data_IF_978036027418
#
_entry.id   IF_978036027418
#
_cell.length_a   1.000
_cell.length_b   1.000
_cell.length_c   1.000
_cell.angle_alpha   90.00
_cell.angle_beta   90.00
_cell.angle_gamma   90.00
#
_symmetry.space_group_name_H-M   'P 1'
#
loop_
_entity.id
_entity.type
_entity.pdbx_description
1 polymer ?
#
# COMPACT_ATOMS: atom_id res chain seq x y z
N UNK A 1 -25.37 -59.56 57.48
CA UNK A 1 -24.36 -58.82 58.43
C UNK A 1 -23.55 -57.46 57.19
N UNK A 2 -24.40 -56.52 57.26
CA UNK A 2 -24.10 -55.27 57.92
C UNK A 2 -22.71 -54.88 57.21
N UNK A 3 -22.35 -54.05 56.06
CA UNK A 3 -22.71 -52.40 56.53
C UNK A 3 -22.72 -51.85 55.12
N UNK A 4 -23.49 -50.78 54.86
CA UNK A 4 -23.31 -49.55 53.95
C UNK A 4 -22.35 -48.58 55.55
N UNK A 5 -21.25 -48.03 54.65
CA UNK A 5 -22.10 -46.29 54.07
C UNK A 5 -21.44 -45.49 53.27
N UNK A 6 -21.97 -44.60 53.39
CA UNK A 6 -21.34 -43.08 52.83
C UNK A 6 -21.31 -42.30 51.69
N UNK A 7 -22.58 -41.40 51.95
CA UNK A 7 -22.09 -40.51 50.38
C UNK A 7 -21.53 -39.50 50.53
N UNK A 8 -20.81 -38.94 49.54
CA UNK A 8 -20.01 -37.95 49.57
C UNK A 8 -20.48 -36.40 48.50
N UNK A 9 -21.16 -35.41 48.81
CA UNK A 9 -22.13 -34.54 48.63
C UNK A 9 -21.03 -33.97 47.13
N UNK A 10 -22.09 -33.65 46.33
CA UNK A 10 -21.42 -33.45 45.24
C UNK A 10 -21.52 -31.78 45.69
N UNK A 11 -20.11 -31.52 45.72
CA UNK A 11 -20.18 -29.38 45.65
C UNK A 11 -20.25 -29.17 43.91
N UNK A 12 -21.25 -27.79 44.04
CA UNK A 12 -21.82 -27.14 43.01
C UNK A 12 -20.76 -26.41 42.17
N UNK A 13 -20.22 -27.13 41.29
CA UNK A 13 -19.28 -26.45 40.34
C UNK A 13 -19.20 -26.60 38.85
N UNK A 14 -20.24 -27.11 38.24
CA UNK A 14 -20.61 -27.61 37.06
C UNK A 14 -21.52 -26.53 36.24
N UNK A 15 -21.65 -25.32 36.17
CA UNK A 15 -22.51 -24.06 35.89
C UNK A 15 -21.87 -22.84 35.29
N UNK A 16 -20.90 -23.08 34.93
CA UNK A 16 -20.27 -21.46 34.32
C UNK A 16 -19.00 -22.00 32.75
N UNK A 17 -20.19 -23.43 31.99
CA UNK A 17 -19.38 -22.99 30.72
C UNK A 17 -20.39 -22.66 29.92
N UNK A 18 -20.39 -21.83 29.06
CA UNK A 18 -21.34 -21.27 28.39
C UNK A 18 -21.31 -19.99 27.47
N UNK A 19 -20.16 -19.60 27.32
CA UNK A 19 -20.85 -17.87 26.97
C UNK A 19 -19.44 -17.40 26.06
N UNK A 20 -18.58 -18.23 24.83
CA UNK A 20 -18.15 -17.14 24.31
C UNK A 20 -18.55 -16.22 23.80
N UNK A 21 -17.97 -15.08 23.76
CA UNK A 21 -18.64 -13.71 23.47
C UNK A 21 -18.35 -13.98 21.66
N UNK A 22 -19.20 -14.24 20.80
CA UNK A 22 -19.63 -13.76 19.62
C UNK A 22 -18.97 -12.42 18.99
N UNK A 23 -17.60 -12.14 19.33
CA UNK A 23 -17.24 -11.05 18.24
C UNK A 23 -18.18 -10.76 17.05
N UNK A 24 -19.18 -10.52 17.35
CA UNK A 24 -20.11 -9.83 15.71
C UNK A 24 -18.95 -8.53 15.03
N UNK A 25 -17.83 -9.48 14.16
CA UNK A 25 -16.94 -8.40 13.25
C UNK A 25 -18.53 -7.70 12.51
N UNK A 26 -18.51 -6.55 12.96
CA UNK A 26 -19.23 -5.55 11.90
C UNK A 26 -17.80 -5.21 10.76
N UNK A 27 -18.23 -6.78 9.34
CA UNK A 27 -17.32 -5.80 8.41
C UNK A 27 -17.89 -4.84 7.21
N UNK A 28 -17.55 -3.94 8.14
CA UNK A 28 -18.35 -2.40 7.04
C UNK A 28 -17.61 -2.66 6.03
N UNK A 29 -17.78 -3.55 4.70
CA UNK A 29 -17.34 -3.62 3.60
C UNK A 29 -17.60 -2.27 2.92
N UNK A 30 -17.05 -1.35 3.13
CA UNK A 30 -17.75 0.45 1.90
C UNK A 30 -18.60 -0.04 0.89
N UNK A 31 -20.01 0.13 0.59
CA UNK A 31 -20.53 0.47 -0.32
C UNK A 31 -19.62 0.51 -2.01
N UNK A 32 -20.16 -0.82 -2.68
CA UNK A 32 -19.24 -0.28 -3.90
C UNK A 32 -19.74 1.23 -4.43
N UNK A 33 -18.88 1.94 -4.88
CA UNK A 33 -19.24 3.28 -5.13
C UNK A 33 -19.54 3.19 -6.23
N UNK A 34 -20.67 2.91 -6.88
CA UNK A 34 -21.23 2.92 -8.39
C UNK A 34 -21.06 4.28 -9.72
N UNK A 35 -20.47 3.85 -9.82
CA UNK A 35 -20.09 5.07 -11.13
C UNK A 35 -18.65 5.30 -11.15
N UNK A 36 -17.76 4.96 -10.10
CA UNK A 36 -16.26 5.17 -10.07
C UNK A 36 -15.37 4.25 -10.98
N UNK A 37 -14.41 4.59 -11.73
CA UNK A 37 -13.81 3.12 -12.52
C UNK A 37 -12.71 2.74 -11.46
N UNK A 38 -13.02 1.59 -11.74
CA UNK A 38 -11.98 0.39 -10.80
C UNK A 38 -10.89 0.12 -11.93
N UNK A 39 -9.92 0.65 -11.20
CA UNK A 39 -8.86 0.05 -12.56
C UNK A 39 -7.81 -0.87 -12.20
N UNK A 40 -7.93 -1.84 -10.81
CA UNK A 40 -8.02 -2.76 -10.44
C UNK A 40 -9.19 -3.53 -9.83
N UNK A 41 -9.59 -4.49 -9.93
CA UNK A 41 -10.36 -5.39 -8.79
C UNK A 41 -9.97 -6.84 -8.46
N UNK A 42 -9.77 -6.84 -7.10
CA UNK A 42 -9.52 -8.09 -6.28
C UNK A 42 -10.84 -8.54 -5.92
N UNK A 43 -11.13 -9.95 -6.11
CA UNK A 43 -12.51 -10.54 -5.70
C UNK A 43 -11.80 -12.21 -5.14
N UNK A 44 -12.49 -12.37 -3.79
CA UNK A 44 -12.42 -12.97 -2.37
C UNK A 44 -11.25 -13.77 -2.93
N UNK A 45 -9.61 -13.02 -3.04
CA UNK A 45 -8.85 -13.40 -2.88
C UNK A 45 -8.13 -14.28 -1.81
N UNK A 46 -7.42 -14.88 -2.27
CA UNK A 46 -6.60 -16.38 -1.21
C UNK A 46 -5.30 -16.22 -1.56
N UNK A 47 -4.55 -16.33 -0.51
CA UNK A 47 -2.85 -16.25 -0.89
C UNK A 47 -2.45 -16.99 0.15
N UNK A 48 -1.65 -17.77 0.40
CA UNK A 48 -0.64 -18.34 1.30
C UNK A 48 0.21 -19.44 1.33
N UNK A 49 1.07 -19.32 1.65
CA UNK A 49 2.58 -20.15 2.13
C UNK A 49 1.99 -21.37 3.23
N UNK A 50 3.30 -22.91 3.02
CA UNK A 50 2.34 -23.68 3.43
C UNK A 50 0.81 -24.25 3.81
N UNK A 51 0.98 -24.71 4.83
CA UNK A 51 -0.09 -24.59 5.49
C UNK A 51 -1.38 -23.67 6.26
N UNK A 52 -0.70 -22.23 5.46
CA UNK A 52 -1.11 -20.81 6.46
C UNK A 52 -1.34 -19.69 4.97
N UNK A 53 -2.87 -19.35 5.41
CA UNK A 53 -3.29 -18.42 4.53
C UNK A 53 -3.42 -17.24 4.92
N UNK A 54 -2.77 -16.20 4.29
CA UNK A 54 -2.00 -14.60 4.78
C UNK A 54 -2.86 -13.75 3.92
N UNK A 55 -4.33 -13.92 2.77
CA UNK A 55 -5.40 -13.39 2.68
C UNK A 55 -6.44 -14.53 2.50
N UNK A 56 -7.36 -14.11 2.75
CA UNK A 56 -8.44 -15.29 3.32
C UNK A 56 -9.28 -14.93 2.83
N UNK A 57 -10.45 -14.62 1.53
CA UNK A 57 -10.79 -13.74 0.87
C UNK A 57 -11.03 -12.43 0.79
N UNK A 58 -9.98 -11.91 0.40
CA UNK A 58 -9.70 -10.37 0.29
C UNK A 58 -10.75 -9.68 -0.50
N UNK A 59 -11.42 -9.31 -0.70
CA UNK A 59 -11.67 -8.21 -1.85
C UNK A 59 -11.47 -6.67 -1.79
N UNK A 60 -11.12 -5.85 -2.87
CA UNK A 60 -10.00 -4.76 -2.81
C UNK A 60 -10.73 -4.12 -4.23
N UNK A 61 -11.43 -2.69 -4.26
CA UNK A 61 -11.18 -2.18 -5.49
C UNK A 61 -10.12 -0.56 -5.66
N UNK A 62 -9.05 -0.72 -6.45
CA UNK A 62 -8.60 0.93 -6.72
C UNK A 62 -8.76 1.31 -8.21
N UNK A 63 -9.57 2.90 -7.57
CA UNK A 63 -10.04 3.65 -8.26
C UNK A 63 -9.09 4.14 -9.54
N UNK A 64 -9.30 5.00 -10.72
CA UNK A 64 -8.37 5.86 -11.77
C UNK A 64 -8.33 6.60 -10.95
N UNK A 65 -7.17 7.31 -10.89
CA UNK A 65 -6.68 8.76 -10.72
C UNK A 65 -6.76 8.84 -8.91
N UNK A 66 -6.46 8.25 -7.73
CA UNK A 66 -6.61 8.48 -6.33
C UNK A 66 -5.19 7.67 -6.05
N UNK A 67 -5.01 8.12 -4.97
CA UNK A 67 -4.21 7.93 -4.10
C UNK A 67 -4.43 6.64 -3.28
N UNK A 68 -4.74 5.36 -3.20
CA UNK A 68 -4.73 4.37 -2.15
C UNK A 68 -4.12 4.23 -1.28
N UNK A 69 -3.77 4.29 0.19
CA UNK A 69 -2.93 4.11 1.23
C UNK A 69 -3.40 2.71 1.73
N UNK A 70 -2.52 1.92 1.81
CA UNK A 70 -2.80 0.45 1.99
C UNK A 70 -2.04 -0.14 3.38
N UNK A 71 -2.54 0.04 4.63
CA UNK A 71 -2.10 0.06 6.26
C UNK A 71 -2.69 -1.71 6.69
N UNK A 72 -1.91 -1.91 7.90
CA UNK A 72 -2.00 -2.94 8.29
C UNK A 72 -1.20 -3.37 9.56
N UNK A 73 -1.29 -4.36 10.19
CA UNK A 73 0.01 -4.27 11.33
C UNK A 73 1.23 -5.12 10.77
N UNK A 74 2.18 -5.27 10.93
CA UNK A 74 3.22 -6.15 10.58
C UNK A 74 3.23 -7.37 10.47
N UNK A 75 3.56 -7.80 9.11
CA UNK A 75 3.98 -9.20 8.96
C UNK A 75 2.21 -10.34 8.49
N UNK A 76 1.27 -9.01 8.50
CA UNK A 76 -0.40 -9.11 7.71
C UNK A 76 -0.08 -9.24 6.60
N UNK A 77 0.84 -8.87 5.69
CA UNK A 77 0.66 -9.66 4.45
C UNK A 77 0.70 -8.60 3.07
N UNK A 78 0.59 -6.90 3.60
CA UNK A 78 0.63 -5.69 2.76
C UNK A 78 1.35 -6.20 1.51
N UNK A 79 2.93 -6.25 1.31
CA UNK A 79 3.85 -6.52 0.18
C UNK A 79 3.15 -7.71 -0.57
N UNK A 80 2.88 -8.76 0.70
CA UNK A 80 1.89 -10.29 -0.43
C UNK A 80 0.84 -9.58 -1.28
N UNK A 81 0.05 -8.51 -0.92
CA UNK A 81 -1.25 -8.30 -1.74
C UNK A 81 -0.48 -7.49 -2.97
N UNK A 82 1.07 -6.65 -2.46
CA UNK A 82 0.96 -6.14 -4.36
C UNK A 82 1.91 -7.06 -5.05
N UNK A 83 2.42 -7.83 -4.09
CA UNK A 83 3.20 -9.06 -5.20
C UNK A 83 2.60 -10.13 -5.68
N UNK A 84 1.22 -10.46 -5.39
CA UNK A 84 -0.07 -10.85 -6.33
C UNK A 84 -0.66 -10.71 -7.09
N UNK A 85 -0.66 -9.02 -6.73
CA UNK A 85 -1.19 -8.42 -7.70
C UNK A 85 -0.41 -7.92 -9.02
N UNK A 86 1.07 -8.15 -8.80
CA UNK A 86 2.01 -8.16 -9.53
C UNK A 86 2.49 -9.22 -10.68
N UNK A 87 1.67 -10.88 -9.21
CA UNK A 87 1.86 -11.85 -10.32
C UNK A 87 3.37 -12.44 -10.06
N UNK A 88 4.05 -11.69 -9.16
CA UNK A 88 5.10 -12.49 -8.41
C UNK A 88 4.99 -13.40 -7.48
N UNK A 89 3.91 -13.27 -6.70
CA UNK A 89 3.17 -14.47 -6.28
C UNK A 89 2.22 -14.87 -6.60
N UNK A 90 1.82 -16.05 -5.91
CA UNK A 90 0.53 -17.34 -6.89
C UNK A 90 -0.36 -17.42 -5.92
N UNK A 91 -1.82 -16.82 -6.23
CA UNK A 91 -2.77 -16.77 -5.45
C UNK A 91 -3.15 -18.03 -5.69
N UNK A 92 -3.99 -18.79 -4.20
CA UNK A 92 -4.78 -20.00 -4.41
C UNK A 92 -5.93 -19.80 -4.99
N UNK A 93 -7.08 -18.93 -4.63
CA UNK A 93 -8.11 -18.53 -5.03
C UNK A 93 -8.52 -17.26 -5.36
N UNK A 94 -9.57 -16.89 -5.88
CA UNK A 94 -9.92 -15.53 -6.22
C UNK A 94 -9.63 -15.16 -7.66
N UNK A 95 -10.05 -13.98 -7.96
CA UNK A 95 -9.88 -13.17 -9.05
C UNK A 95 -9.21 -11.71 -8.79
N UNK A 96 -8.11 -11.62 -10.05
CA UNK A 96 -7.45 -10.36 -10.16
C UNK A 96 -8.02 -9.70 -11.82
N UNK A 97 -8.62 -8.93 -11.67
CA UNK A 97 -8.93 -7.81 -12.78
C UNK A 97 -7.79 -6.49 -12.80
N UNK A 98 -6.94 -6.35 -13.66
CA UNK A 98 -6.40 -5.06 -14.06
C UNK A 98 -6.68 -4.64 -15.62
N UNK A 99 -7.30 -3.41 -15.41
CA UNK A 99 -7.81 -2.59 -16.87
C UNK A 99 -8.67 -3.37 -17.17
N UNK A 100 -9.55 -4.17 -16.48
CA UNK A 100 -11.04 -4.92 -16.82
C UNK A 100 -10.33 -6.24 -17.83
N UNK A 101 -9.27 -6.65 -17.30
CA UNK A 101 -8.64 -8.35 -17.69
C UNK A 101 -8.27 -8.50 -16.61
N UNK A 102 -8.78 -9.52 -17.08
CA UNK A 102 -8.36 -10.66 -15.51
C UNK A 102 -7.27 -11.33 -16.28
N UNK A 103 -6.51 -11.51 -14.92
CA UNK A 103 -4.89 -11.76 -15.22
C UNK A 103 -4.61 -13.46 -14.95
N UNK A 104 -5.49 -13.85 -14.79
CA UNK A 104 -5.75 -15.72 -15.12
C UNK A 104 -5.39 -16.23 -16.23
N UNK A 105 -6.28 -15.39 -17.16
CA UNK A 105 -6.47 -15.82 -18.78
C UNK A 105 -5.64 -15.28 -19.33
N UNK A 106 -4.48 -14.36 -19.27
CA UNK A 106 -3.76 -13.95 -20.12
C UNK A 106 -2.63 -14.45 -20.96
N UNK A 107 -2.51 -14.45 -22.23
CA UNK A 107 -1.48 -15.11 -22.81
C UNK A 107 -0.18 -14.03 -22.11
N UNK A 108 1.11 -15.03 -22.63
CA UNK A 108 2.60 -14.00 -22.31
C UNK A 108 2.34 -12.54 -22.27
N UNK A 109 2.02 -12.94 -23.93
CA UNK A 109 2.43 -11.35 -24.24
C UNK A 109 1.49 -10.22 -24.51
N UNK A 110 0.02 -10.70 -23.61
CA UNK A 110 -0.67 -9.61 -23.35
C UNK A 110 -0.58 -9.32 -21.83
N UNK A 111 0.38 -10.23 -21.15
CA UNK A 111 0.37 -9.60 -19.79
C UNK A 111 1.91 -8.86 -20.01
N UNK A 112 2.53 -8.68 -20.63
CA UNK A 112 3.62 -8.29 -20.87
C UNK A 112 3.07 -6.66 -21.43
N UNK A 113 1.83 -6.84 -22.09
CA UNK A 113 1.47 -5.51 -22.52
C UNK A 113 0.89 -4.67 -21.24
N UNK A 114 0.23 -5.25 -20.97
CA UNK A 114 0.10 -4.69 -19.42
C UNK A 114 1.15 -4.19 -18.27
N UNK A 115 2.05 -5.33 -18.53
CA UNK A 115 3.09 -5.11 -17.46
C UNK A 115 3.90 -3.58 -17.76
N UNK A 116 3.64 -2.88 -19.23
CA UNK A 116 4.30 -1.58 -19.11
C UNK A 116 3.48 -1.08 -18.49
N UNK A 117 1.93 -0.56 -18.32
CA UNK A 117 0.94 -0.29 -18.01
C UNK A 117 1.64 0.73 -16.35
N UNK A 118 1.95 -0.20 -15.60
CA UNK A 118 2.31 -0.15 -14.55
C UNK A 118 3.78 0.16 -13.88
N UNK A 119 3.91 0.88 -13.00
CA UNK A 119 5.64 1.34 -12.39
C UNK A 119 5.51 0.84 -10.73
N UNK A 120 6.79 0.19 -10.51
CA UNK A 120 6.73 -0.40 -9.13
C UNK A 120 8.08 0.62 -8.34
N UNK A 121 7.74 0.74 -7.32
CA UNK A 121 8.91 1.26 -6.50
C UNK A 121 8.83 0.48 -5.16
N UNK A 122 10.29 -0.79 -4.87
CA UNK A 122 10.10 -1.66 -4.04
C UNK A 122 10.56 -0.63 -2.80
N UNK A 123 10.63 -1.41 -1.46
CA UNK A 123 10.64 -0.36 -0.36
C UNK A 123 12.68 -0.20 -0.47
N UNK A 124 13.54 -0.45 -0.70
CA UNK A 124 14.73 -0.32 -0.85
C UNK A 124 14.85 0.38 -1.87
N UNK A 125 14.29 0.78 -3.13
CA UNK A 125 14.40 1.38 -4.50
C UNK A 125 14.95 0.26 -5.34
N UNK A 126 15.62 -0.83 -5.27
CA UNK A 126 15.98 -1.69 -5.87
C UNK A 126 16.71 -1.37 -7.14
N UNK A 127 17.48 -0.48 -6.78
CA UNK A 127 18.26 0.18 -8.20
C UNK A 127 19.51 -1.47 -8.33
N UNK A 128 19.77 -1.18 -9.88
CA UNK A 128 20.84 -1.95 -10.40
C UNK A 128 22.08 -1.11 -9.95
N UNK A 129 22.80 -1.81 -8.51
CA UNK A 129 24.34 -1.17 -8.07
C UNK A 129 25.22 -0.99 -8.94
N UNK A 130 25.48 -1.73 -10.11
CA UNK A 130 26.41 -1.27 -11.19
C UNK A 130 26.06 -0.58 -12.66
N UNK A 131 24.70 -0.30 -12.42
CA UNK A 131 24.58 0.88 -13.37
C UNK A 131 24.21 2.50 -13.04
N UNK A 132 24.10 3.31 -13.55
CA UNK A 132 23.97 5.12 -12.82
C UNK A 132 22.66 5.00 -13.12
N UNK A 133 22.62 6.22 -12.26
CA UNK A 133 20.75 6.63 -12.16
C UNK A 133 20.22 6.76 -13.79
N UNK A 134 20.58 7.06 -14.42
CA UNK A 134 19.94 7.16 -16.08
C UNK A 134 20.07 6.06 -16.61
N UNK A 135 21.08 5.02 -16.49
CA UNK A 135 20.60 3.80 -16.86
C UNK A 135 19.82 2.79 -16.23
N UNK A 136 19.91 2.33 -15.41
CA UNK A 136 18.87 2.47 -14.14
C UNK A 136 17.31 2.79 -14.97
N UNK A 137 17.06 3.96 -14.80
CA UNK A 137 15.78 4.36 -16.01
C UNK A 137 15.75 3.98 -17.21
N UNK A 138 16.73 4.10 -17.77
CA UNK A 138 16.87 3.32 -19.47
C UNK A 138 16.28 2.22 -19.55
N UNK A 139 16.59 1.26 -18.76
CA UNK A 139 16.45 -0.30 -18.28
C UNK A 139 15.27 -0.99 -19.34
N UNK A 140 14.24 -0.27 -18.28
CA UNK A 140 12.56 -0.75 -18.86
C UNK A 140 12.65 0.00 -20.31
N UNK A 141 12.94 1.10 -20.73
CA UNK A 141 12.80 1.34 -21.75
C UNK A 141 13.40 0.82 -22.88
N UNK A 142 14.74 0.28 -22.65
CA UNK A 142 15.50 -0.73 -23.39
C UNK A 142 14.79 -1.71 -23.38
N UNK A 143 14.27 -2.80 -22.93
CA UNK A 143 13.47 -3.37 -22.59
C UNK A 143 12.29 -3.64 -23.56
N UNK A 144 11.50 -2.33 -23.70
CA UNK A 144 10.16 -2.09 -24.10
C UNK A 144 9.98 -1.55 -25.24
N UNK A 145 10.43 -0.38 -25.62
CA UNK A 145 10.87 0.45 -26.43
C UNK A 145 12.12 0.58 -27.51
N UNK A 146 11.47 0.30 -28.90
CA UNK A 146 12.37 0.76 -29.75
C UNK A 146 13.07 2.44 -29.82
N UNK A 147 13.81 2.72 -29.14
CA UNK A 147 14.29 4.13 -29.46
C UNK A 147 15.63 3.99 -29.51
N UNK A 148 16.21 5.11 -30.12
CA UNK A 148 17.97 5.32 -30.24
C UNK A 148 18.63 5.81 -29.34
N UNK A 149 19.69 5.75 -29.44
CA UNK A 149 20.14 6.09 -27.75
C UNK A 149 20.11 7.37 -27.12
N UNK A 150 20.45 8.09 -28.48
CA UNK A 150 19.78 9.73 -27.82
C UNK A 150 18.40 10.19 -27.11
N UNK A 151 17.64 9.61 -27.84
CA UNK A 151 15.90 9.42 -26.82
C UNK A 151 15.62 8.94 -25.90
N UNK A 152 17.14 7.76 -25.19
CA UNK A 152 16.97 7.04 -24.30
C UNK A 152 17.86 8.01 -23.48
N UNK A 153 18.41 8.60 -23.45
CA UNK A 153 19.22 9.69 -22.69
C UNK A 153 18.20 11.03 -22.43
N UNK A 154 17.64 11.38 -23.45
CA UNK A 154 16.53 12.44 -23.49
C UNK A 154 15.43 11.87 -22.53
N UNK A 155 15.12 11.10 -22.59
CA UNK A 155 13.51 10.57 -21.63
C UNK A 155 14.34 10.39 -20.40
N UNK A 156 15.40 9.49 -20.24
CA UNK A 156 16.23 9.02 -18.89
C UNK A 156 16.22 10.98 -18.41
N UNK A 157 16.89 11.72 -18.70
CA UNK A 157 16.71 13.06 -18.50
C UNK A 157 15.57 13.60 -17.99
N UNK A 158 14.62 13.37 -18.59
CA UNK A 158 13.59 14.03 -18.40
C UNK A 158 12.43 13.42 -17.06
N UNK A 159 12.57 12.19 -16.87
CA UNK A 159 12.42 11.67 -15.81
C UNK A 159 12.90 12.03 -14.47
N UNK A 160 14.44 12.20 -14.05
CA UNK A 160 15.49 12.69 -13.57
C UNK A 160 14.90 14.01 -13.20
N UNK A 161 14.50 15.18 -13.71
CA UNK A 161 14.21 16.22 -13.34
C UNK A 161 12.45 16.22 -12.72
N UNK A 162 11.85 15.45 -13.40
CA UNK A 162 10.47 15.39 -13.09
C UNK A 162 10.11 14.35 -11.59
N UNK A 163 11.58 14.04 -11.05
CA UNK A 163 11.39 13.38 -10.18
C UNK A 163 11.95 14.77 -8.68
N UNK A 164 12.64 15.48 -9.29
CA UNK A 164 13.40 16.75 -8.59
C UNK A 164 15.08 16.28 -8.25
N UNK A 165 15.00 15.33 -8.50
CA UNK A 165 16.66 15.26 -9.02
C UNK A 165 17.47 16.17 -9.95
N UNK A 166 18.81 16.57 -8.98
CA UNK A 166 19.49 17.78 -10.35
C UNK A 166 20.50 16.82 -11.78
N UNK A 167 20.58 17.48 -12.77
CA UNK A 167 21.22 17.01 -13.56
C UNK A 167 22.05 16.19 -13.83
N UNK A 168 23.44 16.34 -12.67
CA UNK A 168 24.54 15.68 -11.96
C UNK A 168 23.97 14.15 -11.80
N UNK A 169 23.39 14.22 -10.71
CA UNK A 169 22.94 12.66 -10.73
C UNK A 169 22.91 11.72 -11.51
N UNK A 170 22.33 11.95 -12.88
CA UNK A 170 22.25 11.14 -14.12
C UNK A 170 23.78 10.17 -14.21
N UNK A 171 24.34 10.63 -13.95
CA UNK A 171 26.09 9.92 -14.21
C UNK A 171 26.31 9.10 -12.67
N UNK A 172 25.57 9.47 -11.58
CA UNK A 172 26.13 8.60 -10.41
C UNK A 172 25.70 7.16 -10.01
N UNK A 173 26.61 6.69 -9.39
CA UNK A 173 26.05 5.03 -8.75
C UNK A 173 25.03 4.80 -7.60
N UNK A 174 24.26 4.24 -7.45
CA UNK A 174 23.47 4.34 -6.37
C UNK A 174 24.04 4.44 -4.81
N UNK A 175 25.29 3.94 -4.83
CA UNK A 175 25.98 3.93 -3.93
C UNK A 175 26.99 5.51 -4.24
N UNK A 176 26.35 6.08 -4.05
CA UNK A 176 26.82 7.73 -4.78
C UNK A 176 25.57 9.12 -4.07
N UNK A 177 24.59 7.82 -4.22
CA UNK A 177 23.62 8.91 -3.98
C UNK A 177 23.38 9.00 -1.79
N UNK A 178 22.15 9.86 -1.42
CA UNK A 178 21.39 9.70 -0.48
C UNK A 178 20.52 8.94 -0.46
N UNK A 179 19.98 8.43 0.76
CA UNK A 179 18.55 7.53 1.16
C UNK A 179 17.26 8.58 0.21
N UNK A 180 17.07 9.23 0.05
CA UNK A 180 16.22 10.37 -0.79
C UNK A 180 16.33 10.46 -2.28
N UNK A 181 17.74 10.48 -2.49
CA UNK A 181 17.56 10.82 -3.90
C UNK A 181 17.56 9.06 -4.23
N UNK A 182 17.92 8.37 -3.36
CA UNK A 182 17.61 6.42 -4.10
C UNK A 182 16.46 6.41 -4.41
N UNK A 183 15.55 7.17 -3.97
CA UNK A 183 14.23 6.75 -3.34
C UNK A 183 13.46 7.69 -5.03
N UNK A 184 13.47 8.65 -4.80
CA UNK A 184 13.70 9.71 -6.27
C UNK A 184 13.92 9.22 -7.35
N UNK A 185 15.24 8.08 -7.41
CA UNK A 185 15.84 7.44 -8.45
C UNK A 185 14.53 6.22 -8.92
N UNK A 186 15.00 5.71 -8.24
CA UNK A 186 13.33 4.24 -8.12
C UNK A 186 12.47 4.88 -8.70
N UNK A 187 11.81 6.07 -7.83
CA UNK A 187 10.80 6.51 -8.59
C UNK A 187 10.72 7.14 -10.37
N UNK A 188 11.40 7.14 -10.44
CA UNK A 188 12.55 8.14 -11.48
C UNK A 188 12.18 6.59 -12.88
N UNK A 189 12.61 5.41 -12.50
CA UNK A 189 12.65 4.47 -13.21
C UNK A 189 11.08 3.52 -13.14
N UNK A 190 10.73 4.00 -12.18
CA UNK A 190 8.83 3.73 -12.21
C UNK A 190 8.42 4.05 -12.93
N UNK A 191 8.52 5.68 -13.52
CA UNK A 191 7.82 6.39 -14.48
C UNK A 191 8.08 5.85 -15.76
N UNK A 192 9.39 5.34 -16.04
CA UNK A 192 10.30 5.06 -17.24
C UNK A 192 9.32 4.97 -18.91
N UNK A 193 8.28 3.86 -18.39
CA UNK A 193 7.20 3.89 -19.51
C UNK A 193 6.05 4.41 -19.51
N UNK A 194 6.27 5.60 -18.86
CA UNK A 194 4.31 6.39 -18.29
C UNK A 194 3.60 5.65 -17.90
N UNK A 195 3.60 5.03 -16.94
CA UNK A 195 2.40 3.63 -16.40
C UNK A 195 1.30 4.84 -15.72
N UNK A 196 -0.30 4.11 -15.95
CA UNK A 196 -1.52 4.45 -15.46
C UNK A 196 -1.37 4.22 -13.71
N UNK A 197 -0.62 3.14 -14.09
CA UNK A 197 -0.48 2.84 -12.34
C UNK A 197 0.99 2.83 -11.45
N UNK A 198 1.17 3.32 -9.98
CA UNK A 198 2.44 3.38 -9.41
C UNK A 198 1.59 2.32 -8.15
N UNK A 199 2.40 1.39 -8.29
CA UNK A 199 2.74 0.81 -6.74
C UNK A 199 4.11 0.87 -5.56
N UNK A 200 3.70 1.67 -4.91
CA UNK A 200 5.11 2.27 -4.21
C UNK A 200 5.15 1.23 -2.61
N UNK A 201 5.47 0.44 -2.69
CA UNK A 201 5.97 -0.11 -1.33
C UNK A 201 6.60 0.25 -0.16
N UNK A 202 6.95 0.97 0.73
CA UNK A 202 7.30 1.67 1.99
C UNK A 202 7.45 3.03 1.13
N UNK A 203 7.46 4.02 0.41
CA UNK A 203 8.63 4.91 -0.29
C UNK A 203 9.19 5.62 0.68
N UNK A 204 8.36 6.03 1.62
CA UNK A 204 9.14 7.42 2.85
C UNK A 204 9.95 6.38 3.70
N UNK A 205 10.16 5.01 3.59
CA UNK A 205 10.93 4.52 4.89
C UNK A 205 12.21 4.63 4.64
N UNK A 206 12.62 5.36 6.13
CA UNK A 206 14.33 5.41 5.77
C UNK A 206 14.75 6.69 5.95
N UNK A 207 13.99 7.44 5.44
CA UNK A 207 13.09 9.14 5.04
C UNK A 207 13.83 9.81 6.42
N UNK A 208 14.05 10.65 6.64
CA UNK A 208 13.46 11.89 7.85
C UNK A 208 12.40 12.42 7.66
N UNK A 209 11.81 13.12 8.53
CA UNK A 209 10.44 13.65 8.12
C UNK A 209 10.72 14.73 7.37
N UNK A 210 11.33 15.13 6.90
CA UNK A 210 11.18 16.82 5.73
C UNK A 210 11.24 16.08 5.01
N UNK A 211 12.22 15.35 4.44
CA UNK A 211 12.68 14.57 3.42
C UNK A 211 11.17 13.20 3.05
N UNK A 212 10.63 12.76 3.79
CA UNK A 212 9.45 12.20 3.86
C UNK A 212 8.51 12.82 2.84
N UNK A 213 7.77 14.21 3.67
CA UNK A 213 6.85 14.65 3.59
C UNK A 213 7.48 15.45 1.93
N UNK A 214 8.08 15.69 1.47
CA UNK A 214 9.11 16.18 0.02
C UNK A 214 8.08 15.19 -0.64
N UNK A 215 8.97 14.03 -0.99
CA UNK A 215 8.41 13.11 -1.24
C UNK A 215 6.80 12.72 -1.09
N UNK A 216 6.12 12.59 -0.32
CA UNK A 216 4.45 12.60 -0.43
C UNK A 216 4.35 13.90 -1.12
N UNK A 217 4.38 15.13 -1.43
CA UNK A 217 3.97 15.99 -1.81
C UNK A 217 4.52 15.68 -3.55
N UNK A 218 5.65 15.23 -4.18
CA UNK A 218 6.43 14.73 -5.21
C UNK A 218 4.98 13.81 -5.85
N UNK A 219 4.53 13.22 -5.00
CA UNK A 219 3.78 11.78 -5.77
C UNK A 219 2.31 12.19 -5.66
N UNK A 220 1.69 13.37 -4.58
CA UNK A 220 0.57 13.68 -5.14
C UNK A 220 0.87 14.94 -6.44
N UNK A 221 1.68 15.80 -6.34
CA UNK A 221 2.00 16.51 -7.68
C UNK A 221 1.64 15.56 -8.84
N UNK A 222 2.91 14.52 -9.06
CA UNK A 222 2.81 13.35 -10.05
C UNK A 222 1.17 13.11 -10.98
N UNK A 223 0.39 12.28 -9.78
CA UNK A 223 -0.14 12.13 -9.66
C UNK A 223 -1.63 12.87 -10.14
N UNK A 224 -1.34 14.56 -9.73
CA UNK A 224 -2.57 15.47 -10.65
C UNK A 224 -1.85 15.89 -12.04
N UNK A 225 -0.21 15.66 -12.47
CA UNK A 225 -0.26 16.13 -13.39
C UNK A 225 0.05 15.37 -14.31
N UNK A 226 0.22 14.01 -14.39
CA UNK A 226 0.21 13.07 -15.20
C UNK A 226 -1.01 11.84 -14.88
N UNK A 227 -1.91 12.39 -13.93
CA UNK A 227 -3.44 11.52 -13.86
C UNK A 227 -3.46 10.31 -13.50
N UNK A 228 -1.55 9.57 -12.52
CA UNK A 228 -1.52 8.90 -12.21
C UNK A 228 -2.69 8.02 -11.03
N UNK A 229 -3.10 6.52 -11.12
CA UNK A 229 -3.31 6.25 -9.99
C UNK A 229 -2.26 5.10 -8.96
N UNK A 230 -2.33 5.39 -7.87
CA UNK A 230 -1.24 5.16 -6.89
C UNK A 230 -1.98 4.03 -5.95
N UNK A 231 -1.36 3.26 -6.07
CA UNK A 231 -1.20 1.82 -4.25
C UNK A 231 0.27 1.96 -3.59
N UNK A 232 -0.59 2.72 -2.48
CA UNK A 232 1.12 3.38 -1.51
C UNK A 232 0.69 2.21 -0.27
N UNK A 233 1.05 1.46 -0.06
CA UNK A 233 1.40 0.66 1.24
C UNK A 233 2.56 1.38 2.31
N UNK A 234 1.95 1.72 3.22
CA UNK A 234 3.04 2.53 4.02
C UNK A 234 2.69 1.86 5.67
N UNK A 235 3.30 2.43 6.69
CA UNK A 235 2.83 2.41 7.89
C UNK A 235 3.18 3.94 8.45
N UNK A 236 3.23 5.08 7.62
CA UNK A 236 4.13 6.36 8.07
C UNK A 236 2.29 7.22 8.17
N UNK A 237 2.15 7.68 8.88
CA UNK A 237 0.95 8.38 9.44
C UNK A 237 0.85 9.66 8.64
N UNK A 238 1.79 10.45 8.59
CA UNK A 238 1.97 11.48 8.04
C UNK A 238 1.43 11.33 6.13
N UNK A 239 2.05 10.04 5.98
CA UNK A 239 1.53 10.25 4.16
C UNK A 239 0.20 9.84 4.43
N UNK A 240 -0.12 8.70 4.99
CA UNK A 240 -1.73 8.64 5.05
C UNK A 240 -2.90 10.06 4.97
N UNK A 241 -2.43 10.70 5.71
CA UNK A 241 -2.92 12.02 5.62
C UNK A 241 -2.89 13.53 4.97
N UNK A 242 -1.86 13.07 4.46
CA UNK A 242 -0.97 13.97 3.53
C UNK A 242 -1.19 13.88 2.06
N UNK A 243 -0.84 12.48 1.53
CA UNK A 243 -1.11 11.77 0.49
C UNK A 243 -2.02 11.08 -0.25
N UNK A 244 -2.69 10.08 0.72
CA UNK A 244 -3.51 9.78 0.20
C UNK A 244 -5.26 9.83 0.49
N UNK A 245 -5.70 9.68 -0.81
CA UNK A 245 -7.20 10.19 -1.11
C UNK A 245 -8.03 9.02 -0.08
N UNK A 246 -7.89 7.88 -0.13
CA UNK A 246 -8.18 6.89 0.74
C UNK A 246 -7.62 5.51 1.15
N UNK A 247 -8.06 5.35 2.33
CA UNK A 247 -7.38 4.30 2.69
C UNK A 247 -8.04 2.79 2.97
N UNK A 248 -7.14 1.94 2.38
CA UNK A 248 -7.77 0.35 2.76
C UNK A 248 -6.62 -0.57 3.84
N UNK A 249 -7.51 -0.57 4.81
CA UNK A 249 -6.44 -1.22 6.31
C UNK A 249 -7.05 -3.09 6.07
N UNK A 250 -5.72 -3.49 6.23
CA UNK A 250 -5.83 -5.40 6.00
C UNK A 250 -5.94 -5.46 7.53
N UNK A 251 -7.11 -6.53 8.08
CA UNK A 251 -6.92 -7.16 9.25
C UNK A 251 -7.03 -8.33 8.98
N UNK A 252 -6.73 -9.79 9.88
CA UNK A 252 -7.17 -11.04 9.31
C UNK A 252 -6.75 -11.62 8.21
N UNK A 253 -6.08 -11.16 7.34
CA UNK A 253 -6.19 -11.79 5.95
C UNK A 253 -7.21 -10.90 5.31
N UNK A 254 -8.17 -10.04 5.56
CA UNK A 254 -9.33 -9.36 4.41
C UNK A 254 -8.95 -7.80 5.11
N UNK A 255 -10.11 -7.04 4.25
CA UNK A 255 -10.14 -5.27 4.77
C UNK A 255 -11.17 -5.16 5.61
N UNK A 256 -10.59 -5.09 6.65
CA UNK A 256 -11.20 -4.66 7.92
C UNK A 256 -12.01 -2.71 8.04
N UNK A 257 -11.62 -2.01 7.40
CA UNK A 257 -12.58 -0.75 7.06
C UNK A 257 -11.75 0.20 5.96
N UNK A 258 -12.55 0.29 5.13
CA UNK A 258 -12.23 1.37 4.02
C UNK A 258 -12.84 2.91 3.91
N UNK A 259 -11.85 3.26 2.83
CA UNK A 259 -12.73 5.33 3.50
C UNK A 259 -11.52 6.12 3.27
N UNK A 260 -12.31 7.33 3.11
CA UNK A 260 -11.05 9.12 3.83
C UNK A 260 -10.80 8.63 5.37
N UNK A 261 -9.33 9.24 5.42
CA UNK A 261 -9.26 9.52 6.76
C UNK A 261 -9.91 9.44 7.95
N UNK A 262 -10.75 10.06 8.14
CA UNK A 262 -12.10 10.06 8.71
C UNK A 262 -12.56 8.86 9.19
N UNK A 263 -12.69 8.10 8.17
CA UNK A 263 -13.75 6.94 8.54
C UNK A 263 -12.62 5.91 9.36
N UNK A 264 -11.26 5.99 9.20
CA UNK A 264 -10.08 5.73 9.68
C UNK A 264 -10.37 5.93 11.35
N UNK A 265 -10.46 7.19 11.43
CA UNK A 265 -10.25 7.70 12.98
C UNK A 265 -11.85 7.87 13.35
N UNK A 266 -12.91 7.27 12.81
CA UNK A 266 -14.28 7.06 13.20
C UNK A 266 -14.70 5.30 13.80
N UNK A 267 -13.34 5.00 13.31
CA UNK A 267 -14.23 3.29 13.33
C UNK A 267 -13.80 3.16 15.23
N UNK A 268 -14.57 2.18 15.42
CA UNK A 268 -13.90 1.39 15.97
C UNK A 268 -13.13 -0.11 16.23
N UNK A 269 -13.19 -0.10 15.14
CA UNK A 269 -11.78 -1.98 15.19
C UNK A 269 -10.61 -1.46 16.65
N UNK A 270 -10.63 -2.26 17.38
CA UNK A 270 -9.24 -2.11 18.35
C UNK A 270 -7.71 -1.56 17.72
N UNK A 271 -7.76 -2.36 16.47
CA UNK A 271 -6.50 -1.82 15.42
C UNK A 271 -6.43 -0.55 15.40
N UNK A 272 -7.56 -0.42 14.55
CA UNK A 272 -7.46 1.44 13.74
C UNK A 272 -7.54 1.96 15.27
N UNK A 273 -8.10 2.10 16.50
CA UNK A 273 -8.52 2.94 17.45
C UNK A 273 -6.60 3.03 17.83
N UNK A 274 -6.02 1.92 17.97
CA UNK A 274 -4.93 1.93 18.33
C UNK A 274 -3.64 2.54 17.29
N UNK A 275 -3.91 2.38 16.25
CA UNK A 275 -3.19 2.41 15.50
C UNK A 275 -3.12 4.59 14.76
N UNK A 276 -4.21 4.89 14.47
CA UNK A 276 -4.90 6.26 14.24
C UNK A 276 -5.20 7.13 15.78
N UNK A 277 -5.03 6.89 16.93
CA UNK A 277 -5.51 7.47 18.11
C UNK A 277 -4.31 7.48 19.05
N UNK A 278 -3.22 6.70 18.43
CA UNK A 278 -1.84 6.17 19.45
C UNK A 278 -1.16 7.58 19.57
N UNK A 279 -0.25 7.39 20.62
CA UNK A 279 0.29 8.84 20.83
C UNK A 279 1.21 9.43 19.73
N UNK A 280 1.81 8.11 18.65
CA UNK A 280 2.09 9.25 17.87
C UNK A 280 1.23 10.00 16.73
N UNK A 281 0.09 9.11 16.60
CA UNK A 281 -0.97 10.04 16.02
C UNK A 281 -1.57 11.48 16.74
N UNK A 282 -1.31 11.29 17.40
CA UNK A 282 -1.88 12.89 18.33
C UNK A 282 -0.78 13.94 18.42
N UNK A 283 0.38 13.33 18.25
CA UNK A 283 1.52 14.68 17.07
C UNK A 283 0.98 14.81 16.01
N UNK A 284 0.72 14.26 15.43
CA UNK A 284 -0.14 14.63 14.00
C UNK A 284 -1.54 15.58 13.43
N UNK A 285 -2.59 15.18 14.77
CA UNK A 285 -4.00 15.73 14.24
C UNK A 285 -3.90 16.87 14.99
N UNK A 286 -4.01 18.04 14.06
CA UNK A 286 -4.01 19.31 14.91
C UNK A 286 -5.15 19.40 15.83
N UNK A 287 -4.98 19.40 17.27
CA UNK A 287 -5.71 19.62 18.54
C UNK A 287 -6.90 20.58 17.89
N UNK A 288 -8.44 20.23 17.82
CA UNK A 288 -9.29 21.35 17.44
C UNK A 288 -9.16 22.56 18.83
N UNK A 289 -8.72 21.94 19.60
CA UNK A 289 -9.35 22.48 21.64
C UNK A 289 -7.89 24.16 21.04
N UNK A 290 -6.61 23.55 20.90
CA UNK A 290 -5.65 24.43 20.57
C UNK A 290 -6.10 25.47 19.30
N UNK A 291 -6.64 26.09 18.37
CA UNK A 291 -7.24 26.41 17.32
C UNK A 291 -7.66 27.99 18.08
N UNK A 292 -8.45 27.23 19.54
CA UNK A 292 -9.42 28.56 19.85
C UNK A 292 -9.12 29.28 20.36
N UNK A 293 -8.01 29.11 20.92
CA UNK A 293 -7.39 29.67 22.27
C UNK A 293 -6.30 31.43 22.15
N UNK A 294 -5.87 31.13 20.05
CA UNK A 294 -5.10 32.19 20.01
C UNK A 294 -6.38 33.09 19.56
N UNK A 295 -7.86 32.89 19.01
CA UNK A 295 -8.83 34.05 18.80
C UNK A 295 -9.14 34.76 19.66
N UNK A 296 -8.95 34.59 21.03
CA UNK A 296 -9.74 35.37 22.26
C UNK A 296 -8.60 36.10 22.67
N UNK A 297 -6.86 36.26 21.86
CA UNK A 297 -6.51 37.19 22.07
C UNK A 297 -5.58 38.45 21.37
N UNK A 298 -6.56 38.49 19.96
CA UNK A 298 -6.30 39.54 18.84
C UNK A 298 -7.09 40.46 19.05
#
# INVERSE_FOLDING_TARGET
MNAEPNGIAASPEAALRGASPESGHIVTSSPRQPGRDAIIRVRDLVVGFGARDVMKGLDLDIYRGEILGFVGPSGQGKSVLTRTILGLVTKRSGTIEIFGENVDGLTLARRRELEKRWGVLFQQGALFSGLTVKQNIQMPMREHLDLSERLLDEFARLKIEMVGLKPDAADKLPSELSGGMIKRAALARSLALDPEILFLDEPTSGLDPIGAGEFDELVATLKQTLGLTVFMVTHDLDSLYTACDRIAALGDGKIIAEGPIEAMLASDHPWLRSYFHGKRARAIVPNPAKQNRNAVHA
#
